data_IF_596881128051
#
_entry.id   IF_596881128051
#
_cell.length_a   1.000
_cell.length_b   1.000
_cell.length_c   1.000
_cell.angle_alpha   90.00
_cell.angle_beta   90.00
_cell.angle_gamma   90.00
#
_symmetry.space_group_name_H-M   'P 1'
#
loop_
_entity.id
_entity.type
_entity.pdbx_description
1 polymer ?
#
# COMPACT_ATOMS: atom_id res chain seq x y z
N UNK A 1 -15.65 -10.17 -8.38
CA UNK A 1 -15.76 -8.92 -7.78
C UNK A 1 -13.67 -9.00 -7.79
N UNK A 2 -13.30 -8.34 -8.26
CA UNK A 2 -11.93 -7.73 -8.97
C UNK A 2 -11.01 -7.37 -7.24
N UNK A 3 -10.30 -8.10 -7.43
CA UNK A 3 -9.39 -7.51 -5.78
C UNK A 3 -8.28 -7.09 -6.25
N UNK A 4 -8.44 -5.93 -5.71
CA UNK A 4 -7.65 -4.79 -5.75
C UNK A 4 -6.31 -4.92 -4.88
N UNK A 5 -5.87 -5.47 -3.97
CA UNK A 5 -4.46 -5.52 -3.44
C UNK A 5 -4.81 -7.03 -3.46
N UNK A 6 -3.27 -7.19 -4.06
CA UNK A 6 -2.92 -8.75 -4.35
C UNK A 6 -2.06 -8.70 -3.29
N UNK A 7 -0.81 -8.19 -2.52
CA UNK A 7 0.11 -8.98 -1.31
C UNK A 7 0.84 -7.88 -1.00
N UNK A 8 1.14 -7.52 0.15
CA UNK A 8 2.28 -6.84 0.35
C UNK A 8 3.84 -6.30 -0.04
N UNK A 9 4.31 -5.39 -0.37
CA UNK A 9 5.82 -5.82 -0.41
C UNK A 9 7.05 -5.52 0.63
N UNK A 10 7.69 -6.73 0.66
CA UNK A 10 8.25 -6.80 2.04
C UNK A 10 9.94 -6.60 1.85
N UNK A 11 10.21 -5.96 0.72
CA UNK A 11 12.23 -5.69 0.55
C UNK A 11 12.07 -4.25 2.18
N UNK A 12 13.49 -4.36 2.48
CA UNK A 12 13.61 -2.99 3.33
C UNK A 12 13.79 -1.84 2.78
N UNK A 13 13.46 -1.78 1.49
CA UNK A 13 13.04 -0.31 1.41
C UNK A 13 11.53 0.39 1.62
N UNK A 14 10.97 -0.95 1.55
CA UNK A 14 9.50 -0.90 1.73
C UNK A 14 9.26 -0.47 3.12
N UNK A 15 9.80 -1.23 4.03
CA UNK A 15 9.77 -1.52 5.54
C UNK A 15 10.68 0.32 5.69
N UNK A 16 11.30 1.21 5.25
CA UNK A 16 12.28 2.38 5.35
C UNK A 16 10.86 3.19 5.29
N UNK A 17 10.23 2.57 3.98
CA UNK A 17 9.33 3.93 3.76
C UNK A 17 8.33 3.82 4.92
N UNK A 18 7.36 3.20 5.56
CA UNK A 18 6.80 3.08 6.50
C UNK A 18 7.50 3.36 7.95
N UNK A 19 8.92 3.73 7.74
CA UNK A 19 9.49 4.11 9.11
C UNK A 19 9.76 5.45 9.13
N UNK A 20 9.63 5.90 7.77
CA UNK A 20 10.65 7.36 7.80
C UNK A 20 9.06 8.66 7.14
N UNK A 21 8.30 7.55 6.05
CA UNK A 21 7.06 8.49 5.61
C UNK A 21 5.77 8.13 5.99
N UNK A 22 5.39 6.90 6.71
CA UNK A 22 4.48 6.62 6.76
C UNK A 22 3.57 6.04 5.59
N UNK A 23 4.66 5.47 4.68
CA UNK A 23 4.19 4.58 3.59
C UNK A 23 4.08 3.48 3.70
N UNK A 24 3.08 2.52 3.37
CA UNK A 24 2.52 1.14 2.84
C UNK A 24 2.67 1.02 1.40
N UNK A 25 3.73 0.02 0.61
CA UNK A 25 4.21 -0.50 -0.31
C UNK A 25 3.10 -1.83 -0.89
N UNK A 26 2.38 -2.00 -1.73
CA UNK A 26 1.77 -3.34 -2.38
C UNK A 26 1.79 -3.21 -3.24
N UNK A 27 1.32 -4.49 -3.52
CA UNK A 27 1.12 -4.90 -4.83
C UNK A 27 -0.28 -4.78 -5.82
N UNK A 28 -0.57 -4.34 -6.62
CA UNK A 28 -2.27 -4.28 -7.12
C UNK A 28 -2.57 -4.30 -8.18
N UNK A 29 -3.53 -5.07 -8.27
CA UNK A 29 -4.13 -4.98 -9.42
C UNK A 29 -3.72 -4.35 -10.82
N UNK A 30 -3.25 -4.71 -11.66
CA UNK A 30 -3.14 -4.04 -13.11
C UNK A 30 -3.93 -2.75 -13.87
N UNK A 31 -5.03 -3.28 -13.48
CA UNK A 31 -6.24 -2.37 -14.22
C UNK A 31 -6.88 -1.54 -12.80
N UNK A 32 -6.26 -1.39 -11.47
CA UNK A 32 -6.81 -0.53 -10.80
C UNK A 32 -6.21 0.50 -10.98
N UNK A 33 -7.35 1.82 -11.06
CA UNK A 33 -6.24 2.95 -10.98
C UNK A 33 -6.41 3.75 -9.01
N UNK A 34 -6.11 4.97 -9.06
CA UNK A 34 -5.71 5.57 -7.47
C UNK A 34 -7.15 5.57 -6.46
N UNK A 35 -8.18 5.91 -7.07
CA UNK A 35 -9.36 6.11 -6.66
C UNK A 35 -9.42 4.32 -5.99
N UNK A 36 -9.51 3.72 -6.70
CA UNK A 36 -10.00 2.22 -6.53
C UNK A 36 -8.71 1.72 -5.07
N UNK A 37 -7.76 2.05 -5.78
CA UNK A 37 -6.54 1.65 -4.53
C UNK A 37 -7.03 2.78 -3.19
N UNK A 38 -7.41 3.51 -3.38
CA UNK A 38 -7.67 4.28 -1.59
C UNK A 38 -8.83 3.36 -1.06
N UNK A 39 -9.98 3.51 -1.68
CA UNK A 39 -11.36 2.34 -1.68
C UNK A 39 -11.19 1.62 -1.16
N UNK A 40 -9.83 0.26 -1.26
CA UNK A 40 -9.68 -1.21 -0.56
C UNK A 40 -8.80 -0.55 0.28
N UNK A 41 -7.80 0.21 0.51
CA UNK A 41 -7.01 0.61 1.67
C UNK A 41 -7.55 1.05 2.55
N UNK A 42 -8.94 1.88 2.45
CA UNK A 42 -9.70 2.32 3.51
C UNK A 42 -10.61 1.18 4.15
N UNK A 43 -10.86 0.55 3.30
CA UNK A 43 -11.91 -0.34 3.53
C UNK A 43 -11.13 -1.95 4.19
N UNK A 44 -10.35 -1.80 3.93
CA UNK A 44 -9.47 -3.14 4.05
C UNK A 44 -8.32 -3.04 5.38
N UNK A 45 -8.16 -1.71 5.63
CA UNK A 45 -7.24 -1.40 6.91
C UNK A 45 -8.16 -0.45 7.94
N UNK A 46 -9.13 0.17 7.72
CA UNK A 46 -9.67 0.96 8.10
C UNK A 46 -9.02 2.22 8.37
N UNK A 47 -8.26 2.62 7.38
CA UNK A 47 -7.45 3.83 7.48
C UNK A 47 -7.45 4.83 6.50
N UNK A 48 -7.70 5.76 6.38
CA UNK A 48 -7.59 7.04 5.12
C UNK A 48 -6.32 7.33 4.27
N UNK A 49 -5.65 7.06 2.97
CA UNK A 49 -5.06 7.18 2.73
C UNK A 49 -4.61 8.58 2.19
N UNK A 50 -3.55 9.19 2.09
CA UNK A 50 -3.89 10.62 1.95
C UNK A 50 -3.39 11.18 0.35
N UNK A 51 -2.14 9.61 -0.06
CA UNK A 51 -1.99 9.97 -1.40
C UNK A 51 -1.45 8.61 -1.50
N UNK A 52 -1.80 8.53 -3.18
CA UNK A 52 -1.89 7.14 -3.66
C UNK A 52 -0.39 7.25 -5.07
N UNK A 53 0.99 7.16 -5.08
CA UNK A 53 1.72 6.90 -6.34
C UNK A 53 1.19 5.23 -6.90
N UNK A 54 1.27 5.30 -7.91
CA UNK A 54 1.74 3.65 -8.91
C UNK A 54 2.62 4.01 -9.73
N UNK A 55 3.61 2.68 -9.73
CA UNK A 55 4.25 1.98 -10.67
C UNK A 55 4.19 1.14 -11.30
N UNK A 56 4.71 1.25 -12.86
CA UNK A 56 4.40 -0.26 -13.22
C UNK A 56 6.05 -0.64 -13.29
N UNK A 57 6.28 -2.18 -12.52
CA UNK A 57 7.38 -2.95 -12.87
C UNK A 57 8.20 -3.48 -14.15
N UNK A 58 8.94 -4.19 -14.04
CA UNK A 58 9.29 -4.35 -15.44
C UNK A 58 8.75 -5.80 -15.71
N UNK A 59 8.15 -6.26 -14.65
CA UNK A 59 7.81 -7.58 -14.18
C UNK A 59 6.23 -7.61 -15.04
N UNK A 60 5.88 -6.77 -14.96
CA UNK A 60 4.43 -5.88 -15.13
C UNK A 60 3.37 -6.10 -14.38
N UNK A 61 4.10 -5.70 -12.48
CA UNK A 61 3.11 -5.66 -11.69
C UNK A 61 2.63 -4.40 -11.39
N UNK A 62 1.68 -3.60 -10.69
CA UNK A 62 1.74 -2.67 -10.52
C UNK A 62 2.17 -2.41 -9.28
N UNK A 63 2.66 -1.63 -8.72
CA UNK A 63 3.53 -1.10 -7.13
C UNK A 63 2.80 0.32 -6.85
N UNK A 64 1.66 0.17 -5.52
CA UNK A 64 1.24 1.62 -5.25
C UNK A 64 2.00 2.01 -3.62
N UNK A 65 2.17 2.79 -3.59
CA UNK A 65 2.71 3.72 -2.85
C UNK A 65 1.67 4.61 -2.16
N UNK A 66 1.28 4.03 -0.75
CA UNK A 66 0.32 4.52 -0.34
C UNK A 66 0.55 5.51 0.83
N UNK A 67 0.47 6.31 1.22
CA UNK A 67 0.73 7.25 2.18
C UNK A 67 -0.41 7.58 3.03
N UNK A 68 -0.38 7.00 4.28
CA UNK A 68 -1.12 6.84 5.45
C UNK A 68 -1.39 8.24 6.17
N UNK A 69 -2.16 8.67 6.78
CA UNK A 69 -2.73 9.57 7.27
C UNK A 69 -1.90 9.72 8.68
N UNK A 70 -1.61 10.86 9.65
CA UNK A 70 -0.80 10.80 10.42
C UNK A 70 -1.40 9.81 12.23
N UNK A 71 -2.70 9.53 11.26
CA UNK A 71 -3.73 8.86 12.38
C UNK A 71 -3.27 7.30 12.68
N UNK A 72 -2.35 7.13 11.32
CA UNK A 72 -2.42 5.68 11.37
C UNK A 72 -0.85 5.63 11.27
N UNK A 73 -0.36 4.85 12.34
CA UNK A 73 1.02 4.02 12.20
C UNK A 73 1.28 2.73 10.90
N UNK A 74 1.64 3.27 10.12
CA UNK A 74 1.96 2.14 8.68
C UNK A 74 3.06 1.46 9.19
N UNK A 75 3.81 1.33 10.43
CA UNK A 75 4.37 -0.24 11.43
C UNK A 75 3.05 -0.94 11.60
N UNK A 76 2.44 0.23 12.21
CA UNK A 76 1.49 -1.23 12.71
C UNK A 76 0.78 -1.92 11.81
N UNK A 77 0.56 -1.74 10.42
CA UNK A 77 -0.11 -2.13 9.07
C UNK A 77 0.66 -3.45 9.13
N UNK A 78 1.94 -3.00 8.88
CA UNK A 78 2.87 -3.58 8.24
C UNK A 78 3.09 -4.62 8.94
N UNK A 79 2.88 -4.78 10.68
CA UNK A 79 3.20 -5.88 11.24
C UNK A 79 1.88 -6.64 11.01
N UNK A 80 0.76 -6.10 11.12
CA UNK A 80 -0.47 -7.37 10.56
C UNK A 80 -0.26 -7.63 9.31
N UNK A 81 0.27 -7.29 8.60
CA UNK A 81 0.56 -8.22 6.60
C UNK A 81 1.71 -8.84 7.02
N UNK A 82 2.29 -8.77 8.36
CA UNK A 82 3.64 -9.57 8.40
C UNK A 82 4.90 -9.43 7.17
N UNK A 83 4.64 -8.09 7.51
CA UNK A 83 5.76 -7.09 6.40
C UNK A 83 7.18 -7.40 7.56
N UNK A 84 6.72 -6.76 8.81
CA UNK A 84 7.77 -7.15 10.19
C UNK A 84 7.66 -7.49 10.67
#
# INVERSE_FOLDING_TARGET
MKEVIIRPVTSEKAVRLMESQNIITLIVDLRSNKSEIKKAVNSLFKTKPVKVNTLITPRSEKKAYVKLSMDTNALDIGAELGVI
#
